data_IF_307307357753
#
_entry.id   IF_307307357753
#
_cell.length_a   1.000
_cell.length_b   1.000
_cell.length_c   1.000
_cell.angle_alpha   90.00
_cell.angle_beta   90.00
_cell.angle_gamma   90.00
#
_symmetry.space_group_name_H-M   'P 1'
#
loop_
_entity.id
_entity.type
_entity.pdbx_description
1 polymer ?
#
# COMPACT_ATOMS: atom_id res chain seq x y z
N UNK A 1 -8.29 6.97 30.34
CA UNK A 1 -7.28 6.62 30.61
C UNK A 1 -6.28 5.86 29.81
N UNK A 2 -5.15 6.06 29.54
CA UNK A 2 -4.36 5.71 28.33
C UNK A 2 -4.22 4.76 27.99
N UNK A 3 -4.04 4.09 26.80
CA UNK A 3 -4.22 2.89 25.87
C UNK A 3 -3.00 2.53 25.33
N UNK A 4 -1.76 3.39 25.29
CA UNK A 4 -0.30 3.28 25.94
C UNK A 4 -0.34 2.74 26.94
N UNK A 5 0.36 1.71 27.47
CA UNK A 5 0.42 1.01 28.60
C UNK A 5 2.22 0.33 28.72
N UNK A 6 3.19 0.93 29.35
CA UNK A 6 4.29 0.47 28.94
C UNK A 6 5.10 -0.04 30.51
N UNK A 7 5.36 -1.16 30.64
CA UNK A 7 5.84 -1.73 31.56
C UNK A 7 7.30 -1.90 31.65
N UNK A 8 8.17 -1.97 30.70
CA UNK A 8 9.27 -1.82 30.31
C UNK A 8 10.15 -0.98 29.42
N UNK A 9 11.02 -0.69 29.22
CA UNK A 9 11.51 -0.10 27.98
C UNK A 9 11.55 -0.45 26.73
N UNK A 10 11.32 -0.41 25.61
CA UNK A 10 10.82 -1.02 24.34
C UNK A 10 12.01 -1.25 23.57
N UNK A 11 12.88 -2.45 23.17
CA UNK A 11 12.38 -4.15 23.73
C UNK A 11 12.75 -4.21 25.19
N UNK A 12 11.62 -4.50 26.18
CA UNK A 12 12.15 -5.58 27.10
C UNK A 12 13.04 -6.60 27.13
N UNK A 13 13.34 -6.94 28.19
CA UNK A 13 14.14 -8.68 28.68
C UNK A 13 13.49 -9.33 27.84
N UNK A 14 12.27 -9.84 27.50
CA UNK A 14 12.14 -11.28 26.61
C UNK A 14 12.03 -10.53 25.08
N UNK A 15 11.85 -9.56 24.69
CA UNK A 15 12.11 -8.83 23.58
C UNK A 15 13.12 -8.88 23.08
N UNK A 16 14.71 -8.70 24.05
CA UNK A 16 15.90 -8.46 23.80
C UNK A 16 15.96 -10.44 23.36
N UNK A 17 15.60 -10.73 24.21
CA UNK A 17 16.19 -12.40 23.68
C UNK A 17 15.69 -13.53 22.38
N UNK A 18 14.13 -12.87 22.36
CA UNK A 18 13.57 -13.29 20.81
C UNK A 18 14.38 -12.66 19.59
N UNK A 19 14.66 -11.25 20.01
CA UNK A 19 15.62 -10.45 19.00
C UNK A 19 16.88 -11.13 18.59
N UNK A 20 17.60 -11.53 19.54
CA UNK A 20 18.34 -12.12 19.83
C UNK A 20 18.79 -13.94 18.87
N UNK A 21 17.10 -14.16 19.23
CA UNK A 21 17.13 -15.51 18.53
C UNK A 21 17.10 -15.35 16.65
N UNK A 22 15.77 -14.23 16.83
CA UNK A 22 15.40 -13.37 15.34
C UNK A 22 17.21 -13.31 14.37
N UNK A 23 18.46 -13.15 15.08
CA UNK A 23 19.54 -12.53 14.29
C UNK A 23 20.28 -13.95 13.94
N UNK A 24 19.77 -14.74 15.29
CA UNK A 24 20.65 -16.08 14.64
C UNK A 24 20.32 -17.21 13.63
N UNK A 25 18.45 -16.92 13.19
CA UNK A 25 17.55 -17.92 12.53
C UNK A 25 17.09 -17.42 11.35
N UNK A 26 17.46 -15.82 10.93
CA UNK A 26 16.53 -15.47 10.18
C UNK A 26 18.12 -14.18 9.32
N UNK A 27 17.72 -14.60 8.24
CA UNK A 27 18.68 -13.51 7.06
C UNK A 27 18.76 -12.22 7.28
N UNK A 28 19.94 -11.69 7.82
CA UNK A 28 20.13 -10.27 8.09
C UNK A 28 19.25 -9.27 6.97
N UNK A 29 19.24 -9.89 5.78
CA UNK A 29 18.71 -9.13 4.83
C UNK A 29 16.95 -8.63 5.23
N UNK A 30 16.88 -9.21 5.74
CA UNK A 30 15.27 -9.37 6.37
C UNK A 30 14.72 -8.08 6.96
N UNK A 31 14.61 -6.94 6.80
CA UNK A 31 14.48 -6.18 7.78
C UNK A 31 13.43 -5.66 8.34
N UNK A 32 13.27 -5.34 9.35
CA UNK A 32 12.37 -4.74 10.58
C UNK A 32 12.31 -3.17 10.70
N UNK A 33 10.97 -2.67 11.04
CA UNK A 33 11.10 -1.28 11.23
C UNK A 33 10.96 -0.99 12.02
N UNK A 34 11.10 -2.00 13.61
CA UNK A 34 10.49 -1.75 15.02
C UNK A 34 11.35 -2.74 15.45
N UNK A 35 11.56 -2.77 16.94
CA UNK A 35 12.66 -3.87 17.81
C UNK A 35 11.37 -4.39 18.77
N UNK A 36 10.12 -4.40 18.17
CA UNK A 36 8.47 -4.95 19.05
C UNK A 36 8.58 -6.61 18.89
N UNK A 37 8.59 -7.33 19.69
CA UNK A 37 8.25 -8.85 19.24
C UNK A 37 6.54 -8.87 20.07
N UNK A 38 5.97 -9.20 19.18
CA UNK A 38 4.59 -9.54 19.32
C UNK A 38 4.07 -10.52 20.15
N UNK A 39 3.53 -10.40 20.79
CA UNK A 39 2.28 -11.63 21.59
C UNK A 39 1.26 -11.45 20.79
N UNK A 40 0.29 -10.95 21.34
CA UNK A 40 -0.67 -10.22 20.87
C UNK A 40 -1.17 -9.49 20.19
N UNK A 41 -2.48 -9.42 19.14
CA UNK A 41 -3.36 -7.95 18.64
C UNK A 41 -4.52 -8.04 18.82
N UNK A 42 -5.47 -6.63 18.66
CA UNK A 42 -6.60 -6.85 19.04
C UNK A 42 -7.16 -5.03 18.48
N UNK A 43 -8.00 -5.39 17.73
CA UNK A 43 -8.46 -3.88 16.97
C UNK A 43 -6.94 -2.92 16.59
N UNK A 44 -6.76 -1.75 17.14
CA UNK A 44 -5.65 -1.04 16.84
C UNK A 44 -4.65 -0.90 18.01
N UNK A 45 -4.57 -2.08 18.68
CA UNK A 45 -3.71 -2.60 19.92
C UNK A 45 -2.98 -3.48 19.49
N UNK A 46 -1.63 -3.61 20.02
CA UNK A 46 -0.39 -4.52 20.21
C UNK A 46 -0.13 -4.92 21.45
N UNK A 47 0.01 -5.72 21.74
CA UNK A 47 0.18 -6.24 23.32
C UNK A 47 1.86 -7.06 23.05
N UNK A 48 3.50 -6.45 23.22
CA UNK A 48 4.63 -7.32 23.30
C UNK A 48 4.67 -8.55 23.94
N UNK A 49 5.76 -9.42 23.99
CA UNK A 49 5.87 -10.61 24.81
C UNK A 49 6.31 -9.71 26.56
N UNK A 50 6.77 -8.81 26.44
CA UNK A 50 7.20 -7.83 27.75
C UNK A 50 5.57 -7.57 28.72
N UNK A 51 4.85 -7.58 28.03
CA UNK A 51 3.14 -7.32 28.49
C UNK A 51 3.39 -5.66 27.95
N UNK A 52 4.17 -4.60 27.71
CA UNK A 52 3.78 -3.64 27.00
C UNK A 52 2.35 -3.51 25.98
N UNK A 53 1.60 -2.91 26.64
CA UNK A 53 0.60 -2.35 25.30
C UNK A 53 0.90 -0.93 24.57
N UNK A 54 0.67 -1.33 23.23
CA UNK A 54 1.46 0.26 21.77
C UNK A 54 -0.30 -0.01 21.33
N UNK A 55 0.17 1.10 20.40
CA UNK A 55 -0.90 1.59 19.63
C UNK A 55 -0.01 1.54 18.26
N UNK A 56 -1.20 0.66 16.63
CA UNK A 56 -0.48 0.92 15.68
C UNK A 56 -0.86 1.41 14.52
N UNK A 57 -0.34 2.67 14.31
CA UNK A 57 -0.15 3.32 13.15
C UNK A 57 0.08 2.94 11.73
N UNK A 58 0.88 2.00 11.87
CA UNK A 58 1.58 1.21 10.45
C UNK A 58 0.53 0.32 10.41
N UNK A 59 -0.27 -0.69 10.76
CA UNK A 59 -1.36 -1.40 10.38
C UNK A 59 -0.90 -2.57 9.53
N UNK A 60 0.52 -3.12 9.99
CA UNK A 60 1.16 -4.39 9.29
C UNK A 60 1.45 -3.70 7.85
N UNK A 61 1.75 -2.44 7.31
CA UNK A 61 1.67 -1.61 6.52
C UNK A 61 0.79 -1.72 5.37
N UNK A 62 -0.26 -1.48 6.19
CA UNK A 62 -1.85 -0.94 5.59
C UNK A 62 -2.27 -2.63 5.42
N UNK A 63 -2.41 -3.66 6.02
CA UNK A 63 -3.34 -4.96 6.16
C UNK A 63 -4.49 -4.87 6.79
N UNK A 64 -4.27 -4.71 8.23
CA UNK A 64 -5.55 -4.45 8.60
C UNK A 64 -6.01 -3.55 9.13
N UNK A 65 -7.02 -3.10 8.03
CA UNK A 65 -7.86 -1.97 7.49
C UNK A 65 -9.06 -2.54 8.82
N UNK A 66 -9.53 -3.88 8.76
CA UNK A 66 -10.67 -4.25 9.45
C UNK A 66 -9.98 -4.66 11.14
N UNK A 67 -8.82 -4.05 11.76
CA UNK A 67 -8.42 -4.37 12.85
C UNK A 67 -7.66 -5.78 12.72
N UNK A 68 -7.08 -5.78 14.30
CA UNK A 68 -6.34 -7.13 14.33
C UNK A 68 -7.23 -8.50 14.84
N UNK A 69 -7.24 -9.07 14.73
CA UNK A 69 -8.42 -10.05 15.73
C UNK A 69 -9.82 -10.29 15.15
N UNK A 70 -10.08 -9.18 14.06
CA UNK A 70 -11.62 -9.46 14.05
C UNK A 70 -12.20 -10.40 14.04
N UNK A 71 -13.47 -10.39 14.84
CA UNK A 71 -14.20 -11.56 15.73
C UNK A 71 -14.48 -12.04 14.59
N UNK A 72 -15.45 -11.50 13.53
CA UNK A 72 -16.10 -12.10 12.21
C UNK A 72 -15.28 -12.64 11.34
N UNK A 73 -13.77 -12.19 10.78
CA UNK A 73 -12.96 -13.13 10.18
C UNK A 73 -12.28 -14.03 10.99
N UNK A 74 -11.95 -14.10 12.15
CA UNK A 74 -11.64 -15.03 13.17
C UNK A 74 -12.99 -16.38 12.73
N UNK A 75 -13.78 -16.31 13.30
CA UNK A 75 -15.09 -17.10 12.89
C UNK A 75 -15.20 -17.87 12.06
N UNK A 76 -15.48 -16.91 10.86
CA UNK A 76 -14.92 -17.54 9.62
C UNK A 76 -13.99 -18.47 9.43
N UNK A 77 -12.42 -18.05 9.61
CA UNK A 77 -11.57 -19.00 9.58
C UNK A 77 -11.79 -20.03 10.23
N UNK A 78 -12.47 -20.35 11.31
CA UNK A 78 -12.48 -21.31 12.21
C UNK A 78 -13.50 -22.15 11.80
N UNK A 79 -14.44 -21.68 11.24
CA UNK A 79 -15.97 -22.26 10.55
C UNK A 79 -15.43 -23.05 9.39
N UNK A 80 -14.15 -22.66 8.47
CA UNK A 80 -13.72 -23.38 7.13
C UNK A 80 -12.52 -23.88 7.90
N UNK A 81 -11.94 -24.05 9.02
CA UNK A 81 -10.69 -25.00 9.12
C UNK A 81 -11.67 -26.59 9.94
N UNK A 82 -13.15 -26.65 10.40
CA UNK A 82 -13.51 -27.54 10.74
C UNK A 82 -13.85 -28.03 9.43
N UNK A 83 -14.00 -28.21 8.11
CA UNK A 83 -14.51 -28.29 7.11
C UNK A 83 -13.43 -28.92 6.31
N UNK A 84 -11.91 -28.28 5.85
CA UNK A 84 -10.85 -28.58 5.55
C UNK A 84 -10.09 -27.34 5.16
N UNK A 85 -8.54 -27.67 5.02
CA UNK A 85 -7.82 -26.30 4.66
C UNK A 85 -8.05 -26.10 3.56
N UNK A 86 -7.42 -27.14 2.37
CA UNK A 86 -6.83 -26.68 1.04
C UNK A 86 -7.13 -28.04 0.07
N UNK A 87 -7.59 -28.21 -1.03
CA UNK A 87 -7.42 -29.07 -1.85
C UNK A 87 -6.81 -28.84 -3.07
N UNK A 88 -6.69 -27.37 -3.42
CA UNK A 88 -5.84 -26.72 -4.75
C UNK A 88 -7.06 -26.46 -5.63
N UNK A 89 -6.98 -25.37 -6.17
CA UNK A 89 -8.02 -24.80 -6.83
C UNK A 89 -7.40 -25.46 -8.63
N UNK A 90 -6.67 -26.12 -8.81
CA UNK A 90 -6.06 -26.80 -10.07
C UNK A 90 -6.23 -28.32 -9.82
N UNK A 91 -6.81 -28.95 -8.82
CA UNK A 91 -7.79 -30.15 -8.82
C UNK A 91 -9.04 -30.18 -8.39
N UNK A 92 -9.53 -29.38 -7.74
CA UNK A 92 -10.87 -29.36 -7.46
C UNK A 92 -11.61 -27.91 -7.18
N UNK A 93 -12.61 -27.78 -7.92
CA UNK A 93 -13.48 -26.54 -7.28
C UNK A 93 -13.83 -26.44 -5.90
N UNK A 94 -13.67 -25.12 -5.38
CA UNK A 94 -14.17 -24.56 -3.98
C UNK A 94 -14.87 -23.51 -3.71
N UNK A 95 -16.12 -23.67 -2.99
CA UNK A 95 -17.14 -22.56 -3.14
C UNK A 95 -16.47 -21.37 -2.31
N UNK A 96 -15.34 -21.52 -1.64
CA UNK A 96 -15.21 -20.01 -1.02
C UNK A 96 -14.23 -19.15 -2.26
N UNK A 97 -13.68 -19.71 -2.88
CA UNK A 97 -12.62 -19.32 -4.75
C UNK A 97 -13.94 -18.77 -5.37
N UNK A 98 -15.24 -18.78 -5.32
CA UNK A 98 -15.96 -18.61 -6.24
C UNK A 98 -16.83 -17.87 -5.79
N UNK A 99 -17.13 -17.81 -4.11
CA UNK A 99 -17.77 -16.50 -3.51
C UNK A 99 -17.16 -15.39 -3.50
N UNK A 100 -15.43 -15.81 -3.61
CA UNK A 100 -14.51 -14.27 -3.30
C UNK A 100 -14.76 -13.82 -4.80
N UNK A 101 -14.53 -14.75 -5.70
CA UNK A 101 -14.37 -13.90 -7.09
C UNK A 101 -15.39 -13.47 -7.67
N UNK A 102 -16.56 -13.84 -7.15
CA UNK A 102 -17.96 -13.25 -7.88
C UNK A 102 -18.16 -12.19 -7.14
N UNK A 103 -17.68 -12.02 -6.07
CA UNK A 103 -17.78 -10.64 -4.84
C UNK A 103 -16.43 -9.52 -5.67
N UNK A 104 -15.70 -10.34 -6.02
CA UNK A 104 -14.78 -8.85 -6.57
C UNK A 104 -14.81 -8.52 -7.83
N UNK A 105 -15.56 -9.22 -8.75
CA UNK A 105 -16.36 -9.52 -10.08
C UNK A 105 -17.00 -8.23 -10.06
N UNK A 106 -17.91 -8.26 -8.87
CA UNK A 106 -19.48 -7.24 -8.82
C UNK A 106 -18.59 -6.07 -8.10
N UNK A 107 -17.55 -5.50 -6.99
CA UNK A 107 -16.76 -4.49 -7.01
C UNK A 107 -16.23 -3.87 -7.53
N UNK A 108 -15.63 -4.74 -8.47
CA UNK A 108 -14.56 -3.71 -9.51
C UNK A 108 -15.02 -2.64 -10.41
N UNK A 109 -14.86 -1.65 -10.81
CA UNK A 109 -15.43 -0.74 -11.64
C UNK A 109 -15.28 -0.97 -13.44
N UNK A 110 -16.62 -0.68 -13.94
CA UNK A 110 -16.71 -0.82 -15.25
C UNK A 110 -18.16 -1.60 -15.78
N UNK A 111 -18.77 -1.80 -17.08
CA UNK A 111 -19.51 -2.40 -17.23
C UNK A 111 -19.32 -2.92 -18.64
N UNK A 112 -18.63 -4.05 -17.85
CA UNK A 112 -17.88 -5.12 -18.85
C UNK A 112 -17.84 -6.70 -18.00
N UNK A 113 -18.17 -7.85 -18.55
CA UNK A 113 -17.65 -8.84 -18.01
C UNK A 113 -16.52 -9.11 -17.13
N UNK A 114 -16.43 -9.71 -16.22
CA UNK A 114 -15.49 -9.49 -14.87
C UNK A 114 -14.88 -11.20 -15.24
N UNK A 115 -14.02 -11.52 -14.69
CA UNK A 115 -13.22 -12.64 -13.94
C UNK A 115 -12.37 -12.10 -12.82
N UNK A 116 -11.61 -12.91 -12.06
CA UNK A 116 -10.69 -12.91 -11.43
C UNK A 116 -10.25 -14.23 -11.00
N UNK A 117 -8.60 -14.07 -10.68
CA UNK A 117 -7.45 -15.01 -10.36
C UNK A 117 -7.17 -14.64 -9.24
N UNK A 118 -7.11 -15.85 -7.87
CA UNK A 118 -6.95 -15.53 -6.94
C UNK A 118 -5.22 -16.04 -6.82
N UNK A 119 -4.25 -15.44 -6.17
CA UNK A 119 -2.80 -15.63 -5.69
C UNK A 119 -2.63 -15.84 -4.22
N UNK A 120 -1.68 -15.63 -3.70
CA UNK A 120 -1.06 -15.46 -2.51
C UNK A 120 -1.03 -14.22 -1.98
N UNK A 121 -0.15 -13.61 -2.76
CA UNK A 121 0.73 -12.12 -2.94
C UNK A 121 0.46 -10.92 -3.82
N UNK A 122 0.64 -9.87 -3.05
CA UNK A 122 0.62 -9.05 -4.48
C UNK A 122 1.45 -8.77 -5.34
N UNK A 123 2.96 -9.41 -5.04
CA UNK A 123 3.94 -9.95 -6.06
C UNK A 123 3.98 -10.88 -7.19
N UNK A 124 2.57 -11.73 -6.70
CA UNK A 124 2.48 -12.63 -7.36
C UNK A 124 1.48 -12.36 -8.63
N UNK A 125 0.41 -11.43 -7.98
CA UNK A 125 -1.04 -10.92 -8.63
C UNK A 125 -0.57 -9.73 -9.93
N UNK A 126 0.60 -8.76 -9.53
CA UNK A 126 1.46 -8.31 -10.27
C UNK A 126 1.84 -9.36 -11.23
N UNK A 127 2.72 -9.97 -11.17
CA UNK A 127 3.10 -11.13 -12.11
C UNK A 127 2.43 -11.04 -12.82
N UNK A 128 1.49 -12.19 -12.26
CA UNK A 128 -0.04 -12.61 -13.45
C UNK A 128 -0.48 -11.45 -14.17
N UNK A 129 -0.99 -10.46 -13.63
CA UNK A 129 -1.41 -8.86 -14.49
C UNK A 129 -0.66 -8.86 -15.69
N UNK A 130 0.09 -8.44 -15.31
CA UNK A 130 1.40 -8.03 -16.62
C UNK A 130 1.83 -9.40 -17.88
N UNK A 131 1.98 -11.15 -17.18
CA UNK A 131 1.55 -11.80 -18.24
C UNK A 131 0.71 -11.92 -18.68
N UNK A 132 -0.25 -11.92 -18.37
CA UNK A 132 -2.01 -12.40 -18.79
C UNK A 132 -2.03 -10.95 -19.97
N UNK A 133 -1.93 -9.55 -19.40
CA UNK A 133 -1.64 -8.39 -20.16
C UNK A 133 -0.57 -8.87 -21.70
N UNK A 134 0.27 -8.84 -21.43
CA UNK A 134 1.60 -9.63 -22.33
C UNK A 134 0.84 -10.89 -23.30
N UNK A 135 0.40 -11.70 -22.76
CA UNK A 135 -0.01 -12.60 -23.51
C UNK A 135 -1.37 -12.45 -24.58
N UNK A 136 -1.99 -11.31 -23.77
CA UNK A 136 -3.76 -11.04 -24.57
C UNK A 136 -3.05 -10.18 -25.50
N UNK A 137 -2.50 -9.52 -25.53
CA UNK A 137 -1.49 -7.81 -26.72
C UNK A 137 -0.68 -8.37 -27.52
N UNK A 138 -0.14 -9.99 -27.30
CA UNK A 138 1.24 -9.97 -27.70
C UNK A 138 2.17 -9.47 -28.07
N UNK A 139 2.28 -8.15 -27.13
CA UNK A 139 3.86 -7.49 -26.89
C UNK A 139 4.73 -7.53 -25.62
N UNK A 140 5.41 -7.23 -25.50
CA UNK A 140 6.20 -7.41 -24.34
C UNK A 140 6.87 -6.02 -23.28
N UNK A 141 6.73 -4.79 -23.78
CA UNK A 141 6.98 -3.94 -23.21
C UNK A 141 5.76 -3.50 -22.39
N UNK A 142 6.21 -2.59 -21.12
CA UNK A 142 5.58 -2.41 -20.19
C UNK A 142 6.15 -1.02 -19.22
N UNK A 143 4.91 -0.15 -19.61
CA UNK A 143 5.26 1.28 -18.93
C UNK A 143 4.87 1.36 -17.04
N UNK A 144 5.85 1.58 -16.24
CA UNK A 144 5.79 2.11 -14.88
C UNK A 144 6.09 3.36 -14.83
N UNK A 145 6.19 3.48 -13.13
CA UNK A 145 6.35 5.30 -13.29
C UNK A 145 7.33 5.07 -11.82
N UNK A 146 8.08 6.02 -11.82
CA UNK A 146 8.98 6.58 -10.62
C UNK A 146 8.60 6.64 -8.81
N UNK A 147 8.89 6.17 -7.84
CA UNK A 147 8.05 5.95 -7.14
C UNK A 147 7.35 4.36 -6.46
N UNK A 148 6.87 4.06 -7.66
CA UNK A 148 6.11 2.94 -7.48
C UNK A 148 7.06 1.88 -7.44
N UNK A 149 5.84 1.30 -6.45
CA UNK A 149 6.36 -0.08 -5.48
C UNK A 149 5.36 -1.52 -6.13
N UNK A 150 5.90 -2.63 -6.67
CA UNK A 150 4.92 -3.53 -7.36
C UNK A 150 5.33 -4.57 -6.90
N UNK A 151 6.37 -5.17 -5.80
CA UNK A 151 6.52 -6.26 -5.26
C UNK A 151 8.01 -6.17 -5.30
N UNK A 152 8.82 -7.88 -5.02
CA UNK A 152 10.09 -7.80 -4.67
C UNK A 152 10.45 -9.64 -5.72
N UNK A 153 9.37 -10.01 -6.41
CA UNK A 153 9.89 -10.92 -7.68
C UNK A 153 10.65 -10.42 -8.83
N UNK A 154 11.21 -11.54 -9.83
CA UNK A 154 11.82 -10.67 -10.66
C UNK A 154 11.10 -9.63 -11.52
N UNK A 155 10.46 -9.77 -12.08
CA UNK A 155 9.62 -9.11 -13.06
C UNK A 155 9.06 -7.48 -12.48
N UNK A 156 8.16 -7.85 -10.69
CA UNK A 156 7.88 -7.27 -10.21
C UNK A 156 8.69 -5.93 -9.35
N UNK A 157 10.04 -6.37 -9.17
CA UNK A 157 11.21 -6.27 -8.71
C UNK A 157 12.19 -5.08 -9.89
N UNK A 158 11.54 -5.85 -11.49
CA UNK A 158 12.01 -4.23 -12.38
C UNK A 158 11.37 -3.67 -12.60
N UNK A 159 9.50 -3.86 -12.09
CA UNK A 159 8.80 -2.65 -11.92
C UNK A 159 8.83 -1.49 -10.82
N UNK A 160 9.03 -1.93 -9.85
CA UNK A 160 9.52 -1.44 -8.37
C UNK A 160 10.66 -0.57 -8.71
N UNK A 161 10.46 0.57 -8.30
CA UNK A 161 11.10 2.03 -7.81
C UNK A 161 11.99 2.09 -6.95
N UNK A 162 12.63 2.91 -6.25
CA UNK A 162 13.73 3.14 -4.75
C UNK A 162 14.71 2.23 -4.86
N UNK A 163 15.64 2.81 -6.20
CA UNK A 163 16.88 1.50 -6.20
C UNK A 163 17.79 0.96 -5.05
N UNK A 164 18.05 2.11 -4.36
CA UNK A 164 19.29 2.06 -3.03
C UNK A 164 18.32 1.04 -2.29
N UNK A 165 17.26 0.87 -1.84
CA UNK A 165 16.70 -0.16 -0.54
C UNK A 165 16.28 -1.49 -1.71
N UNK A 166 15.69 -1.45 -2.41
CA UNK A 166 15.15 -2.73 -2.67
C UNK A 166 15.70 -3.42 -3.66
N UNK A 167 16.83 -2.89 -4.50
CA UNK A 167 16.95 -3.38 -5.99
C UNK A 167 18.62 -3.88 -6.12
N UNK A 168 19.64 -2.94 -4.71
CA UNK A 168 20.59 -2.87 -5.16
C UNK A 168 21.83 -4.28 -5.33
N UNK A 169 22.26 -4.74 -5.93
CA UNK A 169 22.90 -6.31 -6.03
C UNK A 169 22.04 -7.40 -6.54
N UNK A 170 20.58 -7.22 -6.68
CA UNK A 170 19.85 -8.44 -7.06
C UNK A 170 19.98 -8.46 -8.39
N UNK A 171 20.68 -8.19 -9.13
CA UNK A 171 21.82 -8.49 -10.52
C UNK A 171 20.77 -8.41 -11.67
N UNK A 172 20.41 -8.99 -13.00
CA UNK A 172 19.50 -8.94 -14.11
C UNK A 172 18.52 -8.83 -14.20
N UNK A 173 17.77 -7.63 -14.37
CA UNK A 173 16.38 -7.35 -14.60
C UNK A 173 15.55 -8.04 -15.62
N UNK A 174 14.58 -7.59 -15.63
CA UNK A 174 13.35 -8.31 -16.94
C UNK A 174 13.71 -6.61 -18.39
N UNK A 175 14.07 -7.46 -18.88
CA UNK A 175 14.06 -6.63 -20.19
C UNK A 175 12.95 -5.59 -20.63
N UNK A 176 12.63 -4.70 -21.52
CA UNK A 176 11.47 -3.84 -21.87
C UNK A 176 10.50 -3.09 -20.89
N UNK A 177 11.20 -2.70 -19.91
CA UNK A 177 10.24 -2.00 -18.26
C UNK A 177 11.13 -0.87 -18.74
N UNK A 178 9.82 0.30 -19.17
CA UNK A 178 9.79 1.63 -18.95
C UNK A 178 9.58 2.04 -17.95
N UNK A 179 10.28 2.83 -17.48
CA UNK A 179 10.56 3.80 -16.61
C UNK A 179 9.83 5.78 -16.77
N UNK A 180 8.89 6.46 -16.29
CA UNK A 180 8.74 7.53 -16.42
C UNK A 180 8.20 8.42 -15.33
N UNK A 181 8.50 9.70 -14.63
CA UNK A 181 8.09 10.19 -13.88
C UNK A 181 6.73 10.40 -13.48
N UNK A 182 6.31 9.87 -12.28
CA UNK A 182 5.00 10.03 -11.53
C UNK A 182 4.71 11.32 -11.45
N UNK A 183 3.20 12.37 -11.82
CA UNK A 183 2.63 13.85 -10.96
C UNK A 183 3.17 13.57 -9.58
N UNK A 184 4.10 14.24 -9.04
CA UNK A 184 3.96 14.86 -7.67
C UNK A 184 3.89 16.28 -7.87
N UNK A 185 2.76 16.80 -7.43
CA UNK A 185 2.45 17.90 -7.47
C UNK A 185 2.82 18.79 -6.08
N UNK A 186 3.28 18.28 -5.03
CA UNK A 186 4.30 18.93 -3.79
C UNK A 186 5.95 19.10 -4.26
N UNK A 187 6.23 18.24 -5.29
CA UNK A 187 7.53 18.64 -5.92
C UNK A 187 7.75 18.87 -7.15
N UNK A 188 6.62 19.55 -7.47
CA UNK A 188 6.79 20.08 -8.83
C UNK A 188 7.46 20.90 -9.58
N UNK A 189 7.37 21.84 -10.54
CA UNK A 189 8.19 22.74 -11.21
C UNK A 189 8.08 24.07 -10.17
N UNK A 190 9.14 24.78 -10.20
CA UNK A 190 8.99 26.49 -9.44
C UNK A 190 8.51 27.03 -10.85
N UNK A 191 7.22 27.58 -10.25
CA UNK A 191 6.82 29.10 -10.95
C UNK A 191 5.76 28.46 -11.62
N UNK A 192 5.37 27.10 -11.42
CA UNK A 192 4.47 26.35 -12.37
C UNK A 192 2.84 26.04 -11.00
N UNK A 193 1.57 26.22 -11.62
CA UNK A 193 0.35 25.43 -10.70
C UNK A 193 0.45 24.50 -11.50
N UNK A 194 -0.44 24.15 -10.56
CA UNK A 194 -0.88 22.64 -10.54
C UNK A 194 -1.24 22.15 -11.77
N UNK A 195 -1.96 22.90 -12.76
CA UNK A 195 -2.80 22.60 -13.32
C UNK A 195 -1.46 22.08 -14.59
N UNK A 196 -0.46 23.48 -14.60
CA UNK A 196 0.28 23.58 -15.56
C UNK A 196 1.15 22.11 -15.00
N UNK A 197 1.80 22.50 -14.05
CA UNK A 197 2.53 20.73 -13.85
C UNK A 197 1.92 19.53 -14.07
N UNK A 198 0.43 19.30 -14.26
CA UNK A 198 0.19 18.08 -14.42
C UNK A 198 -0.21 18.21 -16.14
N UNK A 199 -0.57 19.14 -16.52
CA UNK A 199 0.17 19.28 -18.31
C UNK A 199 0.96 19.20 -18.83
N UNK A 200 2.03 19.43 -18.17
CA UNK A 200 3.56 19.49 -18.10
C UNK A 200 3.72 17.64 -18.22
N UNK A 201 2.99 16.83 -16.77
CA UNK A 201 3.61 15.30 -16.98
C UNK A 201 2.71 14.73 -18.18
N UNK A 202 1.43 15.20 -18.04
CA UNK A 202 0.86 14.21 -19.48
C UNK A 202 1.43 14.57 -20.92
N UNK A 203 1.61 15.92 -20.69
CA UNK A 203 3.20 15.84 -22.14
C UNK A 203 4.37 15.33 -22.23
N UNK A 204 4.55 14.81 -20.96
CA UNK A 204 6.09 14.01 -21.03
C UNK A 204 5.28 12.67 -20.94
N UNK A 205 4.47 12.00 -20.80
CA UNK A 205 4.01 10.79 -20.97
C UNK A 205 3.72 10.78 -22.53
N UNK A 206 3.54 11.85 -23.70
CA UNK A 206 3.30 11.54 -24.71
C UNK A 206 4.79 11.29 -25.33
N UNK A 207 5.71 12.37 -24.89
CA UNK A 207 6.73 12.97 -25.13
C UNK A 207 7.97 11.18 -24.95
N UNK A 208 7.31 10.64 -24.24
CA UNK A 208 8.00 9.13 -23.65
C UNK A 208 7.95 7.96 -24.97
N UNK A 209 6.73 8.36 -25.70
CA UNK A 209 6.51 7.51 -26.62
C UNK A 209 6.80 8.03 -28.63
N UNK A 210 7.60 8.97 -27.73
CA UNK A 210 8.45 9.28 -29.13
C UNK A 210 10.13 9.07 -28.74
N UNK A 211 10.37 8.90 -27.44
CA UNK A 211 11.95 9.28 -27.36
C UNK A 211 12.38 8.17 -26.17
N UNK A 212 11.26 7.07 -25.78
CA UNK A 212 11.79 5.67 -25.19
C UNK A 212 11.32 4.66 -25.37
N UNK A 213 9.86 4.52 -26.00
CA UNK A 213 9.46 3.67 -26.26
C UNK A 213 8.39 3.49 -27.04
N UNK A 214 8.20 2.80 -28.40
CA UNK A 214 6.62 2.88 -29.52
C UNK A 214 5.86 2.69 -28.76
N UNK A 215 4.59 3.02 -28.45
CA UNK A 215 3.43 2.82 -27.90
C UNK A 215 2.59 1.21 -28.37
N UNK A 216 3.11 1.01 -29.57
CA UNK A 216 2.48 -0.45 -29.79
C UNK A 216 3.01 -1.68 -29.66
N UNK A 217 4.05 -1.36 -28.71
CA UNK A 217 5.05 -2.42 -28.10
C UNK A 217 4.51 -2.70 -26.69
N UNK A 218 3.76 -1.64 -26.71
CA UNK A 218 3.72 -1.38 -24.33
C UNK A 218 2.23 -2.84 -24.85
N UNK A 219 2.58 -3.22 -24.09
CA UNK A 219 1.11 -4.98 -23.28
C UNK A 219 0.73 -4.32 -22.11
N UNK A 220 1.31 -3.32 -21.59
CA UNK A 220 0.67 -2.98 -20.06
C UNK A 220 1.51 -1.57 -19.66
N UNK A 221 0.25 -0.55 -19.22
CA UNK A 221 0.46 0.45 -18.41
C UNK A 221 0.22 0.22 -17.01
N UNK A 222 1.01 -0.32 -15.83
CA UNK A 222 0.50 -0.39 -14.65
C UNK A 222 0.92 1.06 -13.44
N UNK A 223 0.05 1.19 -12.75
CA UNK A 223 0.05 2.24 -12.15
C UNK A 223 -0.57 1.88 -10.59
N UNK A 224 -0.28 2.65 -9.45
CA UNK A 224 -0.41 2.82 -8.16
C UNK A 224 -1.58 3.98 -8.25
N UNK A 225 -3.20 4.11 -8.14
CA UNK A 225 -3.53 5.10 -8.08
C UNK A 225 -3.30 6.26 -6.73
N UNK A 226 -2.91 6.07 -5.63
CA UNK A 226 -1.68 6.39 -4.74
C UNK A 226 -0.97 5.63 -4.07
N UNK A 227 0.40 6.15 -5.13
CA UNK A 227 1.58 5.39 -4.80
C UNK A 227 1.42 5.37 -2.99
N UNK A 228 2.03 4.28 -2.69
CA UNK A 228 1.72 3.54 -1.16
C UNK A 228 3.88 4.16 -0.95
N UNK A 229 4.40 3.42 -1.21
CA UNK A 229 5.88 3.29 -1.04
C UNK A 229 6.80 5.19 -1.55
N UNK A 230 5.91 4.70 -2.62
CA UNK A 230 6.22 6.62 -3.19
C UNK A 230 6.18 7.50 -2.31
N UNK A 231 5.31 7.92 -1.43
CA UNK A 231 5.19 8.30 -0.30
C UNK A 231 3.34 9.23 -0.04
N UNK A 232 2.52 7.84 -0.62
CA UNK A 232 1.20 8.42 -0.39
C UNK A 232 1.03 9.82 -1.10
N UNK A 233 1.12 9.07 -2.70
CA UNK A 233 1.60 10.47 -3.65
C UNK A 233 0.03 9.90 -4.53
N UNK A 234 -1.23 11.01 -4.02
CA UNK A 234 -2.27 10.61 -5.08
C UNK A 234 -2.01 10.82 -6.35
N UNK A 235 -2.40 10.53 -7.60
CA UNK A 235 -2.30 10.37 -9.06
C UNK A 235 -3.85 11.32 -9.10
N UNK A 236 -3.04 12.73 -9.99
CA UNK A 236 -4.23 13.57 -10.44
C UNK A 236 -5.38 13.20 -11.84
N UNK A 237 -6.24 13.11 -11.13
CA UNK A 237 -7.82 12.34 -12.01
C UNK A 237 -7.03 12.87 -13.33
N UNK A 238 -7.11 14.00 -14.19
CA UNK A 238 -6.83 14.14 -15.07
C UNK A 238 -5.47 13.01 -16.26
N UNK A 239 -4.81 12.86 -15.18
CA UNK A 239 -3.66 12.12 -15.45
C UNK A 239 -3.95 10.70 -15.74
N UNK A 240 -4.89 10.04 -14.83
CA UNK A 240 -5.24 8.94 -14.89
C UNK A 240 -6.45 8.54 -15.98
N UNK A 241 -6.82 9.65 -16.33
CA UNK A 241 -8.10 10.03 -17.69
C UNK A 241 -6.91 9.75 -18.60
N UNK A 242 -5.82 10.56 -18.86
CA UNK A 242 -4.56 10.54 -19.76
C UNK A 242 -4.32 9.07 -20.30
N UNK A 243 -3.89 8.54 -19.13
CA UNK A 243 -3.54 7.11 -19.35
C UNK A 243 -4.39 5.93 -19.70
N UNK A 244 -5.99 6.46 -19.27
CA UNK A 244 -6.77 5.61 -20.12
C UNK A 244 -6.73 5.70 -21.54
N UNK A 245 -7.31 7.15 -21.65
CA UNK A 245 -6.95 7.60 -23.71
C UNK A 245 -6.10 6.64 -23.94
N UNK A 246 -5.04 7.14 -23.79
CA UNK A 246 -3.97 6.51 -24.60
C UNK A 246 -3.99 4.90 -24.71
N UNK A 247 -4.45 4.04 -23.43
CA UNK A 247 -4.25 2.50 -23.35
C UNK A 247 -5.69 2.04 -24.86
N UNK A 248 -6.61 2.71 -24.68
CA UNK A 248 -7.86 2.73 -25.28
C UNK A 248 -7.10 3.41 -26.73
N UNK A 249 -6.45 4.48 -27.34
CA UNK A 249 -5.88 4.53 -28.79
C UNK A 249 -4.67 3.05 -29.14
N UNK A 250 -4.08 2.96 -28.08
CA UNK A 250 -3.55 1.77 -28.37
C UNK A 250 -3.72 0.20 -28.12
N UNK A 251 -4.52 0.16 -27.53
CA UNK A 251 -4.96 -1.13 -27.28
C UNK A 251 -4.14 -1.60 -25.94
N UNK A 252 -3.48 -0.69 -25.08
CA UNK A 252 -2.52 -1.06 -24.29
C UNK A 252 -3.35 -1.50 -22.46
N UNK A 253 -2.76 -2.66 -22.33
CA UNK A 253 -3.95 -3.14 -21.23
C UNK A 253 -3.66 -1.99 -19.82
N UNK A 254 -4.64 -1.20 -19.35
CA UNK A 254 -4.52 -0.57 -17.69
C UNK A 254 -4.62 -1.27 -17.08
N UNK A 255 -3.39 -1.19 -16.33
CA UNK A 255 -3.70 -2.08 -14.80
C UNK A 255 -3.66 -1.18 -13.72
N UNK A 256 -4.41 -1.05 -13.13
CA UNK A 256 -4.43 0.01 -11.59
C UNK A 256 -3.84 -1.67 -10.31
N UNK A 257 -3.12 -0.86 -9.62
CA UNK A 257 -2.13 -1.71 -8.33
C UNK A 257 -3.02 -1.06 -7.55
N UNK A 258 -3.81 -1.42 -6.86
CA UNK A 258 -4.65 -1.53 -5.30
C UNK A 258 -4.22 -1.77 -4.65
N UNK A 259 -3.10 -2.79 -4.23
CA UNK A 259 -2.89 -3.38 -3.43
C UNK A 259 -2.52 -2.77 -2.24
N UNK A 260 -2.02 -1.57 -2.28
CA UNK A 260 -2.02 -0.81 -1.02
C UNK A 260 -3.04 0.47 -0.63
N UNK A 261 -3.33 0.76 -1.62
CA UNK A 261 -4.73 2.21 -1.81
C UNK A 261 -5.92 1.69 -2.23
N UNK A 262 -6.48 0.49 -2.68
CA UNK A 262 -7.47 -0.15 -2.20
C UNK A 262 -8.37 -1.04 -0.89
N UNK A 263 -9.19 -1.68 -0.94
CA UNK A 263 -9.47 -2.53 0.01
C UNK A 263 -10.30 -0.86 1.21
N UNK A 264 -10.79 0.14 0.71
CA UNK A 264 -11.61 0.58 1.36
C UNK A 264 -10.63 1.80 2.03
N UNK A 265 -9.14 1.77 2.00
CA UNK A 265 -8.35 2.59 2.68
C UNK A 265 -8.73 4.07 2.35
N UNK A 266 -8.49 4.72 1.10
CA UNK A 266 -9.16 5.98 0.60
C UNK A 266 -10.60 6.55 1.12
N UNK A 267 -11.93 5.75 1.41
CA UNK A 267 -12.85 6.25 1.32
C UNK A 267 -13.41 5.44 0.44
N UNK A 268 -13.38 4.87 -0.81
CA UNK A 268 -13.89 4.15 -1.42
C UNK A 268 -13.66 2.56 -1.36
N UNK A 269 -13.93 1.98 -2.07
CA UNK A 269 -13.46 0.32 -2.06
C UNK A 269 -12.46 0.29 -3.06
N UNK A 270 -12.09 0.80 -3.84
CA UNK A 270 -10.68 0.96 -5.29
C UNK A 270 -10.71 2.37 -5.25
N UNK A 271 -9.24 2.65 -5.00
CA UNK A 271 -8.64 4.47 -5.07
C UNK A 271 -8.65 4.97 -6.30
N UNK A 272 -8.94 4.09 -7.33
CA UNK A 272 -8.93 4.66 -8.79
C UNK A 272 -10.55 5.12 -8.96
N UNK A 273 -11.62 4.70 -8.43
CA UNK A 273 -12.84 5.68 -7.98
C UNK A 273 -13.10 6.98 -7.91
N UNK A 274 -11.79 7.75 -7.22
CA UNK A 274 -11.80 8.82 -7.17
C UNK A 274 -11.95 9.38 -8.26
N UNK A 275 -11.11 9.02 -9.32
CA UNK A 275 -10.95 9.49 -10.31
C UNK A 275 -12.25 9.22 -11.50
N UNK A 276 -12.78 7.99 -11.46
CA UNK A 276 -13.96 8.01 -12.65
C UNK A 276 -13.10 7.49 -13.44
N UNK A 277 -12.00 7.36 -13.37
CA UNK A 277 -11.00 6.27 -14.71
C UNK A 277 -11.31 4.67 -14.48
N UNK A 278 -11.71 3.97 -15.50
CA UNK A 278 -11.92 2.50 -14.96
C UNK A 278 -10.90 1.45 -16.01
N UNK A 279 -10.19 1.41 -14.83
CA UNK A 279 -8.73 0.37 -15.84
C UNK A 279 -9.35 -1.05 -16.40
N UNK A 280 -8.35 -1.95 -17.30
CA UNK A 280 -8.63 -3.27 -17.65
C UNK A 280 -8.78 -4.35 -16.96
N UNK A 281 -7.50 -4.11 -15.67
CA UNK A 281 -7.53 -4.71 -14.67
C UNK A 281 -7.07 -4.32 -12.96
N UNK A 282 -7.49 -5.06 -11.91
CA UNK A 282 -7.33 -4.11 -10.91
C UNK A 282 -6.06 -5.32 -10.28
N UNK A 283 -5.59 -5.12 -9.59
CA UNK A 283 -4.95 -5.69 -8.88
C UNK A 283 -4.97 -5.76 -7.54
N UNK A 284 -5.24 -6.88 -6.55
CA UNK A 284 -5.41 -6.33 -4.98
C UNK A 284 -4.84 -7.07 -3.68
N UNK A 285 -4.71 -6.83 -2.50
CA UNK A 285 -3.64 -7.98 -1.69
C UNK A 285 -3.83 -7.32 -0.15
N UNK A 286 -3.42 -7.33 0.43
CA UNK A 286 -3.59 -6.64 2.17
C UNK A 286 -4.44 -7.02 2.54
N UNK A 287 -5.23 -5.63 2.48
CA UNK A 287 -6.33 -5.00 3.60
C UNK A 287 -7.48 -5.88 3.11
N UNK A 288 -7.22 -6.69 1.99
CA UNK A 288 -8.57 -8.05 1.32
C UNK A 288 -8.68 -8.90 2.04
N UNK A 289 -7.17 -9.40 2.66
CA UNK A 289 -6.96 -11.10 3.33
C UNK A 289 -7.39 -10.75 4.90
N UNK A 290 -7.41 -9.31 5.37
CA UNK A 290 -7.14 -9.02 6.44
C UNK A 290 -6.17 -9.64 7.69
N UNK A 291 -5.16 -10.19 6.90
CA UNK A 291 -3.68 -10.72 7.56
C UNK A 291 -3.63 -11.55 6.60
N UNK A 292 -4.57 -12.54 6.09
CA UNK A 292 -4.33 -13.81 5.14
C UNK A 292 -3.45 -13.85 3.72
N UNK A 293 -2.76 -14.49 3.82
CA UNK A 293 -1.90 -13.82 2.07
C UNK A 293 -2.74 -14.48 1.52
N UNK A 294 -3.73 -13.48 0.50
CA UNK A 294 -4.27 -13.96 -0.54
C UNK A 294 -4.14 -12.64 -1.31
N UNK A 295 -4.07 -12.59 -2.64
CA UNK A 295 -4.45 -11.67 -3.62
C UNK A 295 -5.10 -11.80 -4.52
N UNK A 296 -5.77 -11.01 -5.75
CA UNK A 296 -6.76 -11.25 -6.59
C UNK A 296 -6.35 -10.43 -8.18
N UNK A 297 -5.96 -10.88 -9.28
CA UNK A 297 -6.45 -10.28 -10.32
C UNK A 297 -7.68 -9.98 -10.70
N UNK A 298 -8.51 -9.08 -11.15
CA UNK A 298 -9.58 -9.01 -11.43
C UNK A 298 -9.60 -8.13 -12.32
N UNK A 299 -10.67 -8.50 -13.54
CA UNK A 299 -10.61 -7.59 -15.08
C UNK A 299 -11.28 -7.89 -16.17
N UNK A 300 -11.34 -7.35 -17.40
CA UNK A 300 -11.91 -7.58 -18.49
C UNK A 300 -11.98 -9.39 -18.69
N UNK A 301 -13.36 -10.02 -18.56
CA UNK A 301 -13.21 -11.40 -19.16
C UNK A 301 -11.99 -11.92 -20.40
N UNK A 302 -12.37 -10.88 -21.45
CA UNK A 302 -11.58 -11.78 -22.66
C UNK A 302 -10.20 -11.91 -22.13
N UNK A 303 -9.50 -10.43 -21.82
CA UNK A 303 -8.13 -10.56 -21.05
C UNK A 303 -7.82 -11.35 -20.28
N UNK A 304 -8.62 -11.57 -19.05
CA UNK A 304 -8.20 -12.92 -17.90
C UNK A 304 -8.15 -14.39 -18.79
N UNK A 305 -9.07 -14.21 -19.88
CA UNK A 305 -9.63 -15.78 -20.61
C UNK A 305 -8.56 -15.84 -21.63
N UNK A 306 -7.55 -15.35 -22.17
CA UNK A 306 -6.78 -14.85 -23.29
C UNK A 306 -5.46 -16.14 -22.95
N UNK A 307 -4.65 -16.33 -21.78
CA UNK A 307 -4.02 -17.21 -21.70
C UNK A 307 -4.77 -18.62 -21.88
N UNK A 308 -3.64 -19.73 -22.68
CA UNK A 308 -4.14 -21.17 -22.74
C UNK A 308 -4.63 -21.68 -21.46
N UNK A 309 -4.87 -23.23 -21.56
CA UNK A 309 -5.64 -23.86 -20.51
C UNK A 309 -3.86 -23.99 -19.80
N UNK A 310 -3.88 -24.14 -18.41
CA UNK A 310 -2.73 -24.20 -17.48
C UNK A 310 -1.76 -23.29 -17.49
N UNK A 311 -1.77 -22.14 -18.44
CA UNK A 311 -1.06 -20.52 -18.60
C UNK A 311 -0.89 -19.68 -17.19
N UNK A 312 -2.03 -20.43 -16.29
CA UNK A 312 -1.94 -19.30 -15.08
C UNK A 312 -2.15 -20.48 -13.92
N UNK A 313 -2.22 -19.85 -12.55
CA UNK A 313 -2.54 -20.58 -11.38
C UNK A 313 -1.44 -21.23 -10.27
N UNK A 314 -1.47 -21.80 -9.27
CA UNK A 314 -0.74 -21.72 -8.22
C UNK A 314 -0.86 -22.96 -7.12
N UNK A 315 -0.64 -23.33 -6.85
CA UNK A 315 -0.89 -24.53 -5.74
C UNK A 315 -1.83 -23.82 -4.45
N UNK A 316 -1.34 -22.96 -3.92
CA UNK A 316 -1.88 -21.98 -3.09
C UNK A 316 -3.33 -20.76 -3.42
N UNK A 317 -3.01 -20.52 -4.55
CA UNK A 317 -3.81 -20.08 -5.02
C UNK A 317 -5.10 -19.49 -4.59
N UNK A 318 -5.93 -19.09 -4.23
CA UNK A 318 -7.19 -19.02 -3.29
C UNK A 318 -7.76 -20.03 -2.49
N UNK A 319 -6.59 -20.07 -1.28
CA UNK A 319 -7.11 -21.13 -0.11
C UNK A 319 -8.28 -20.96 0.15
N UNK A 320 -9.02 -22.05 1.05
CA UNK A 320 -10.40 -21.33 1.54
C UNK A 320 -10.41 -20.74 3.05
N UNK A 321 -9.49 -20.84 3.60
CA UNK A 321 -9.03 -20.42 4.81
C UNK A 321 -9.02 -18.81 4.14
N UNK A 322 -8.09 -18.65 3.51
CA UNK A 322 -7.71 -16.94 2.82
C UNK A 322 -9.12 -16.37 2.12
N UNK A 323 -10.23 -17.45 1.76
CA UNK A 323 -10.92 -16.81 1.24
C UNK A 323 -12.04 -16.14 1.90
N UNK A 324 -12.47 -17.02 2.94
CA UNK A 324 -13.33 -16.70 3.83
C UNK A 324 -13.32 -15.33 4.11
N UNK A 325 -11.83 -15.46 5.31
CA UNK A 325 -11.44 -14.60 5.40
C UNK A 325 -11.59 -12.86 4.80
N UNK A 326 -11.26 -13.15 3.61
CA UNK A 326 -11.34 -12.21 2.79
C UNK A 326 -12.84 -11.85 2.18
N UNK A 327 -13.70 -12.82 2.15
CA UNK A 327 -14.84 -12.47 1.47
C UNK A 327 -15.65 -11.64 3.38
N UNK A 328 -15.20 -12.17 4.87
CA UNK A 328 -15.96 -11.81 5.66
C UNK A 328 -14.88 -9.80 5.90
N UNK A 329 -13.96 -10.12 5.60
CA UNK A 329 -12.87 -7.97 5.55
C UNK A 329 -13.78 -7.85 4.64
N UNK A 330 -14.16 -7.92 3.02
CA UNK A 330 -14.79 -7.64 2.14
C UNK A 330 -16.45 -6.42 2.51
N UNK A 331 -16.72 -7.77 3.01
CA UNK A 331 -18.22 -7.29 3.57
C UNK A 331 -18.13 -6.34 4.57
N UNK A 332 -17.14 -6.38 5.46
CA UNK A 332 -16.62 -5.31 6.39
C UNK A 332 -16.78 -3.73 5.82
N UNK A 333 -15.87 -3.70 5.17
CA UNK A 333 -14.79 -2.69 4.50
C UNK A 333 -15.58 -1.89 3.39
N UNK A 334 -16.88 -2.88 2.53
CA UNK A 334 -17.61 -2.08 1.59
C UNK A 334 -18.82 -1.75 2.01
N UNK A 335 -19.45 -1.68 3.36
CA UNK A 335 -20.32 -0.68 4.07
C UNK A 335 -20.07 0.71 4.00
N UNK A 336 -21.02 1.52 4.00
CA UNK A 336 -21.13 3.03 4.02
C UNK A 336 -20.79 3.14 5.57
N UNK A 337 -21.13 2.91 6.54
CA UNK A 337 -20.80 3.29 7.71
C UNK A 337 -19.22 2.58 7.94
N UNK A 338 -18.09 1.84 7.45
CA UNK A 338 -16.77 1.49 7.51
C UNK A 338 -16.60 2.74 6.57
N UNK A 339 -16.89 2.82 5.16
CA UNK A 339 -15.89 3.67 4.40
C UNK A 339 -16.65 5.23 4.86
N UNK A 340 -17.57 5.29 5.42
CA UNK A 340 -17.42 6.77 6.22
C UNK A 340 -16.79 7.38 7.40
N UNK A 341 -16.36 5.88 8.46
CA UNK A 341 -15.28 5.74 9.18
C UNK A 341 -13.64 5.87 8.76
N UNK A 342 -13.45 5.50 7.67
CA UNK A 342 -12.36 5.98 7.05
C UNK A 342 -12.24 7.32 6.51
N UNK A 343 -13.22 8.28 6.48
CA UNK A 343 -12.89 9.46 5.90
C UNK A 343 -13.19 10.33 7.10
N UNK A 344 -13.83 9.72 8.09
CA UNK A 344 -13.94 10.85 9.72
C UNK A 344 -11.95 10.52 9.85
N UNK A 345 -11.65 9.85 10.48
CA UNK A 345 -10.12 8.97 10.89
C UNK A 345 -9.29 9.88 9.93
N UNK A 346 -9.44 9.80 8.46
CA UNK A 346 -8.81 10.46 7.55
C UNK A 346 -8.62 12.10 7.61
N UNK A 347 -9.46 12.59 8.24
CA UNK A 347 -9.84 14.19 7.99
C UNK A 347 -9.53 14.31 9.39
N UNK A 348 -9.97 13.72 10.35
CA UNK A 348 -9.07 13.56 12.20
C UNK A 348 -7.16 14.03 11.76
N UNK A 349 -6.69 12.99 11.03
CA UNK A 349 -5.60 13.01 10.70
C UNK A 349 -5.30 14.41 9.57
N UNK A 350 -6.07 14.29 8.87
CA UNK A 350 -5.38 15.36 7.94
C UNK A 350 -5.16 17.00 8.71
N UNK A 351 -6.55 17.60 9.34
CA UNK A 351 -6.37 18.34 9.73
C UNK A 351 -5.30 18.90 11.21
N UNK A 352 -5.48 17.80 11.88
CA UNK A 352 -4.14 17.58 12.90
C UNK A 352 -2.84 17.97 12.20
N UNK A 353 -2.44 17.16 11.05
CA UNK A 353 -1.35 17.48 10.79
C UNK A 353 -1.22 18.91 9.65
N UNK A 354 -2.54 19.06 9.43
CA UNK A 354 -2.20 20.58 8.84
C UNK A 354 -1.74 21.84 10.01
N UNK A 355 -2.19 21.78 11.43
CA UNK A 355 -2.06 22.15 11.92
C UNK A 355 -0.85 22.56 12.47
N UNK A 356 0.24 21.31 12.99
CA UNK A 356 1.59 20.89 12.79
C UNK A 356 2.01 21.70 12.21
N UNK A 357 1.82 21.24 10.85
CA UNK A 357 2.51 21.96 9.29
C UNK A 357 2.96 23.51 9.68
N UNK A 358 1.58 24.32 10.40
CA UNK A 358 2.01 25.96 10.74
C UNK A 358 2.72 25.62 11.69
N UNK A 359 3.18 24.91 13.20
CA UNK A 359 3.58 24.81 14.07
C UNK A 359 5.07 24.58 13.67
N UNK A 360 4.93 23.60 12.70
CA UNK A 360 6.24 22.59 13.08
C UNK A 360 7.65 23.00 11.60
N UNK A 361 8.42 24.25 11.22
CA UNK A 361 8.60 24.15 10.34
C UNK A 361 9.58 23.48 9.21
N UNK A 362 10.23 21.71 10.05
CA UNK A 362 10.36 21.03 9.28
C UNK A 362 9.55 20.14 8.51
N UNK A 363 8.19 20.52 9.02
CA UNK A 363 7.32 19.72 8.61
C UNK A 363 7.03 20.25 6.18
N UNK A 364 7.18 19.59 5.98
CA UNK A 364 7.30 20.42 4.18
C UNK A 364 5.38 20.13 3.86
N UNK A 365 5.17 18.59 3.88
CA UNK A 365 3.79 18.18 3.57
C UNK A 365 3.08 17.51 4.14
N UNK A 366 2.04 17.83 3.91
CA UNK A 366 0.80 16.65 4.45
C UNK A 366 -0.34 15.98 3.07
N UNK A 367 -0.19 15.39 3.26
CA UNK A 367 -0.92 14.68 1.96
C UNK A 367 -1.66 13.41 2.02
N UNK A 368 -2.33 12.90 1.19
CA UNK A 368 -3.00 11.33 1.26
C UNK A 368 -4.71 11.73 0.73
N UNK A 369 -5.48 10.45 0.93
CA UNK A 369 -6.50 10.72 0.26
C UNK A 369 -7.61 9.56 1.46
N UNK A 370 -8.27 9.81 2.27
CA UNK A 370 -9.25 9.19 2.82
C UNK A 370 -8.47 8.58 3.90
N UNK A 371 -8.03 7.64 4.69
CA UNK A 371 -7.44 7.11 6.38
C UNK A 371 -6.16 6.76 5.40
N UNK A 372 -5.83 7.20 4.49
CA UNK A 372 -3.99 7.02 3.29
C UNK A 372 -3.22 8.42 4.18
N UNK A 373 -2.90 8.67 5.26
CA UNK A 373 -2.26 9.90 5.71
C UNK A 373 -0.55 9.82 5.47
N UNK A 374 0.22 10.76 5.48
CA UNK A 374 1.52 10.82 5.19
C UNK A 374 1.74 12.35 6.07
N UNK A 375 2.57 12.54 6.32
CA UNK A 375 3.37 13.68 6.33
C UNK A 375 4.99 14.11 6.27
N UNK A 376 5.33 14.74 5.29
CA UNK A 376 6.77 14.79 4.70
C UNK A 376 7.73 15.91 5.12
N UNK A 377 9.14 15.24 5.95
CA UNK A 377 9.83 15.88 6.63
C UNK A 377 11.35 16.87 5.82
N UNK A 378 11.23 18.03 5.81
CA UNK A 378 12.46 18.92 5.33
C UNK A 378 12.80 19.70 6.24
N UNK A 379 14.56 19.66 5.66
CA UNK A 379 15.28 20.64 6.25
C UNK A 379 15.26 22.12 5.97
N UNK A 380 14.65 22.42 4.93
CA UNK A 380 13.88 23.48 4.84
C UNK A 380 12.84 23.65 3.57
N UNK A 381 11.64 24.49 4.28
CA UNK A 381 10.73 24.23 3.06
C UNK A 381 10.28 25.14 1.43
N UNK A 382 11.50 26.10 1.40
CA UNK A 382 11.44 26.56 0.06
C UNK A 382 12.25 25.65 -0.92
N UNK A 383 13.49 25.02 -0.40
CA UNK A 383 14.39 23.81 -1.20
C UNK A 383 13.80 22.42 -1.23
N UNK A 384 13.09 22.34 -0.36
CA UNK A 384 12.03 20.71 0.11
C UNK A 384 13.18 20.10 0.33
N UNK A 385 14.09 19.82 0.36
CA UNK A 385 15.51 19.16 0.79
C UNK A 385 15.21 18.07 1.86
N UNK A 386 15.46 17.02 1.08
CA UNK A 386 14.34 16.05 2.47
C UNK A 386 14.78 15.90 3.71
N UNK A 387 14.52 15.45 4.65
CA UNK A 387 14.82 15.25 6.06
C UNK A 387 14.66 13.70 6.36
N UNK A 388 15.70 12.95 6.49
CA UNK A 388 15.38 11.28 6.51
C UNK A 388 15.96 11.10 8.06
N UNK A 389 17.06 12.01 8.36
CA UNK A 389 17.66 12.11 9.59
C UNK A 389 16.63 11.89 10.63
N UNK A 390 15.79 13.36 10.17
CA UNK A 390 14.90 13.59 11.79
C UNK A 390 13.86 12.73 11.52
N UNK A 391 13.29 12.32 10.43
CA UNK A 391 12.30 11.28 10.41
C UNK A 391 12.86 10.18 10.76
N UNK A 392 13.63 9.81 11.26
CA UNK A 392 13.85 8.44 11.70
C UNK A 392 14.37 8.46 12.80
N UNK A 393 14.49 9.96 13.81
CA UNK A 393 14.57 9.80 15.01
C UNK A 393 13.03 9.97 15.61
N UNK A 394 12.20 10.43 14.69
CA UNK A 394 10.59 11.09 15.15
C UNK A 394 10.38 9.42 15.40
N UNK A 395 10.04 8.61 14.40
CA UNK A 395 10.13 7.51 14.42
C UNK A 395 10.36 6.65 15.61
N UNK A 396 11.46 6.67 15.68
CA UNK A 396 12.47 6.29 17.19
C UNK A 396 11.88 6.14 18.55
N UNK A 397 11.46 8.08 18.49
CA UNK A 397 11.25 8.69 19.36
C UNK A 397 9.94 8.22 19.74
N UNK A 398 9.07 8.03 18.86
CA UNK A 398 7.21 8.01 19.14
C UNK A 398 7.21 6.41 19.53
N UNK A 399 8.00 5.05 18.53
CA UNK A 399 8.01 3.92 18.87
C UNK A 399 8.24 4.09 20.83
N UNK A 400 9.32 4.43 21.04
CA UNK A 400 9.75 4.21 22.16
C UNK A 400 9.04 4.92 23.20
N UNK A 401 7.75 5.72 22.38
CA UNK A 401 6.87 6.02 24.20
C UNK A 401 5.26 5.19 23.33
N UNK A 402 5.41 3.94 22.66
CA UNK A 402 4.31 3.07 22.50
C UNK A 402 4.02 3.17 21.43
N UNK A 403 3.71 4.01 20.13
CA UNK A 403 3.54 4.37 19.21
C UNK A 403 3.97 3.48 17.67
N UNK A 404 3.44 2.17 17.29
CA UNK A 404 4.20 1.47 15.88
C UNK A 404 4.04 2.38 14.68
N UNK A 405 4.85 2.87 14.05
CA UNK A 405 5.08 4.13 13.06
C UNK A 405 6.05 3.17 11.84
N UNK A 406 5.91 3.28 10.69
CA UNK A 406 6.94 2.80 9.40
C UNK A 406 6.90 4.30 8.69
N UNK A 407 8.53 4.79 8.14
CA UNK A 407 8.66 5.64 7.03
C UNK A 407 8.32 5.14 5.82
N UNK A 408 8.53 6.28 4.77
CA UNK A 408 7.63 5.96 3.43
C UNK A 408 8.86 6.99 2.96
N UNK A 409 8.61 7.02 1.42
CA UNK A 409 8.73 8.22 0.42
C UNK A 409 10.20 7.83 -0.22
N UNK A 410 9.87 8.14 -1.58
CA UNK A 410 11.34 7.68 -2.31
C UNK A 410 12.90 8.59 -1.59
N UNK A 411 12.50 9.02 -0.70
CA UNK A 411 13.94 10.11 -0.12
C UNK A 411 13.95 9.37 1.48
N UNK A 412 12.61 8.56 1.56
CA UNK A 412 12.98 8.13 3.41
C UNK A 412 12.42 9.21 4.44
N UNK A 413 12.02 10.25 4.07
CA UNK A 413 11.71 11.52 4.79
C UNK A 413 9.98 11.91 5.30
N UNK A 414 9.62 10.47 4.92
CA UNK A 414 8.00 10.65 5.24
C UNK A 414 7.63 9.73 6.10
N UNK A 415 6.74 10.04 7.13
CA UNK A 415 5.69 9.29 8.19
C UNK A 415 4.71 8.69 7.88
N UNK A 416 4.46 7.59 7.32
CA UNK A 416 3.28 7.15 6.80
C UNK A 416 1.86 6.93 8.03
N UNK A 417 0.59 7.07 8.35
CA UNK A 417 -0.29 6.99 8.98
C UNK A 417 -1.28 6.28 8.48
N UNK A 418 -1.01 4.72 8.80
CA UNK A 418 -2.11 3.92 8.63
C UNK A 418 -2.75 2.90 9.27
N UNK A 419 -3.51 3.51 10.82
CA UNK A 419 -4.34 2.95 11.90
C UNK A 419 -5.08 2.11 11.00
N UNK A 420 -5.62 0.94 11.92
CA UNK A 420 -6.62 -0.13 11.70
C UNK A 420 -7.57 0.90 12.12
N UNK A 421 -8.66 0.45 10.78
CA UNK A 421 -10.06 1.88 11.03
C UNK A 421 -10.82 1.90 12.20
N UNK A 422 -10.99 0.15 13.00
CA UNK A 422 -11.79 0.36 14.09
C UNK A 422 -11.04 0.83 14.93
N UNK A 423 -9.83 1.98 14.95
CA UNK A 423 -9.61 3.15 15.91
C UNK A 423 -10.50 3.56 16.73
N UNK A 424 -10.54 3.44 18.18
CA UNK A 424 -11.29 4.96 18.73
C UNK A 424 -10.82 5.95 18.35
N UNK A 425 -11.58 7.35 18.50
CA UNK A 425 -11.49 8.68 18.52
C UNK A 425 -10.45 8.68 20.06
N UNK A 426 -10.93 8.14 20.73
CA UNK A 426 -9.45 8.39 21.63
C UNK A 426 -7.99 8.08 21.93
N UNK A 427 -8.35 6.43 21.34
CA UNK A 427 -6.98 6.05 20.69
C UNK A 427 -6.38 7.05 19.55
N UNK A 428 -7.12 7.08 18.62
CA UNK A 428 -6.31 8.33 17.23
C UNK A 428 -5.17 9.68 18.27
N UNK A 429 -6.85 10.00 18.70
CA UNK A 429 -5.92 11.24 19.91
C UNK A 429 -4.66 11.00 20.62
N UNK A 430 -4.62 10.11 21.36
CA UNK A 430 -3.41 9.54 22.00
C UNK A 430 -2.06 9.15 21.16
N UNK A 431 -2.63 8.79 19.56
CA UNK A 431 -1.52 8.02 19.35
C UNK A 431 -0.75 9.38 18.51
N UNK A 432 -1.59 10.19 17.94
CA UNK A 432 -1.18 11.73 17.70
C UNK A 432 -1.01 12.81 18.09
N UNK A 433 -1.16 12.46 19.92
CA UNK A 433 -0.42 12.88 20.75
C UNK A 433 1.01 12.77 20.89
N UNK A 434 1.41 11.62 20.72
CA UNK A 434 2.30 10.75 21.23
C UNK A 434 3.57 11.17 19.68
N UNK A 435 2.96 11.43 18.83
CA UNK A 435 3.65 11.62 17.44
C UNK A 435 3.64 13.12 17.27
N UNK A 436 3.20 14.11 18.07
CA UNK A 436 3.24 15.52 17.96
C UNK A 436 4.40 16.02 19.06
N UNK A 437 4.24 15.11 20.00
CA UNK A 437 5.70 15.21 20.95
C UNK A 437 7.04 14.77 20.57
N UNK A 438 7.29 13.64 19.47
CA UNK A 438 8.64 13.21 19.30
C UNK A 438 8.62 14.54 17.89
N UNK A 439 7.83 14.89 17.08
CA UNK A 439 8.11 15.88 16.56
C UNK A 439 8.99 17.41 17.20
N UNK A 440 7.81 17.50 18.08
CA UNK A 440 8.34 18.77 19.16
C UNK A 440 9.65 18.61 19.23
N UNK A 441 10.19 17.45 19.98
CA UNK A 441 11.30 17.28 20.47
C UNK A 441 12.29 17.42 19.51
N UNK A 442 12.27 16.70 18.11
CA UNK A 442 12.94 17.11 17.35
C UNK A 442 13.40 18.20 16.68
N UNK A 443 12.42 19.05 16.38
CA UNK A 443 12.61 20.45 16.24
C UNK A 443 13.30 21.09 17.20
N UNK A 444 13.10 20.99 18.60
CA UNK A 444 13.96 21.30 19.93
C UNK A 444 15.45 21.06 19.48
N UNK A 445 15.58 20.01 19.14
CA UNK A 445 17.23 19.30 19.16
C UNK A 445 17.61 19.92 17.84
N UNK A 446 16.83 20.39 16.39
CA UNK A 446 17.85 21.04 15.41
C UNK A 446 17.60 22.55 15.42
N UNK A 447 16.56 23.27 15.94
CA UNK A 447 16.89 24.61 16.68
C UNK A 447 18.27 24.87 17.66
N UNK A 448 18.95 23.80 18.33
CA UNK A 448 20.20 23.47 19.23
C UNK A 448 21.40 23.35 18.66
N UNK A 449 21.25 22.70 17.50
CA UNK A 449 22.39 22.59 16.24
C UNK A 449 22.80 23.95 15.78
N UNK A 450 22.15 25.10 15.27
CA UNK A 450 22.09 25.76 14.22
C UNK A 450 22.49 26.95 15.20
N UNK A 451 21.96 27.23 16.21
CA UNK A 451 22.92 27.90 17.19
C UNK A 451 24.75 27.56 18.07
#
# INVERSE_FOLDING_TARGET
MSFIKLKTALPGPKGLEALERRKNALPAGLAKSTDIVVERAEGALVWDVDGNQLLDFAGGIGMINVGHSNEQVVNAIKDQLDKYIHTCSLVTTMEPYLDLAELLNSLTPGNFPKKTLLANSGSEAVENAVNIAKYYTKRNAVLCFEGAYHGRTLLTLSLTSKYALFKKGFGSYVSDIYRIPAPNTYRGIEGMSEGEYIAFCIKKLEESFISQVDPESLAAIIIEPVQGEGGFLPIPAAYLHKLREVCDRYGIVFIADEIQCGAGRTGKFFAVEHSGAVPDIIVSAKSIGAGMPISAITGRAEILDAPHLGGVGGTYGGSPVACVAAIEAIKIIRSDAFLNRVNEVGETIRTTLENWKEKYPLIGDVRGIGAMRLVEFVKDRDTKEPDAEATLEIIKDAVAHGLLMIRAGLFSNCIRLLPPIVITDEQLAEGLQVLEDAIARAQEKRKAVLV
#
